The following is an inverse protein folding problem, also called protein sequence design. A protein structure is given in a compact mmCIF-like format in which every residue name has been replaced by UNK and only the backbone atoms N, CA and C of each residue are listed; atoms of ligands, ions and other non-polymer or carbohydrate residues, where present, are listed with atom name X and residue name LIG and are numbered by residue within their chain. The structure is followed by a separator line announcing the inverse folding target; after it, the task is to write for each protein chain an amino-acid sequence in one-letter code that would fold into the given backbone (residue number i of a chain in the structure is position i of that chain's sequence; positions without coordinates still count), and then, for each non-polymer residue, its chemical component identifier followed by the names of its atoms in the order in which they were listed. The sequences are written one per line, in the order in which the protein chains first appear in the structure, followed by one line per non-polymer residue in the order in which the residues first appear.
data_IF_123011969804
#
_entry.id   IF_123011969804
#
_cell.length_a   1.000
_cell.length_b   1.000
_cell.length_c   1.000
_cell.angle_alpha   90.00
_cell.angle_beta   90.00
_cell.angle_gamma   90.00
#
_symmetry.space_group_name_H-M   'P 1'
#
loop_
_entity.id
_entity.type
_entity.pdbx_description
1 polymer ?
#
# COMPACT_ATOMS: atom_id res chain seq x y z
N UNK A 1 37.57 -10.17 38.91
CA UNK A 1 36.40 -10.15 37.74
C UNK A 1 35.33 -9.17 37.92
N UNK A 2 34.92 -8.57 36.85
CA UNK A 2 33.53 -8.29 36.78
C UNK A 2 32.24 -8.87 36.60
N UNK A 3 31.20 -8.97 37.10
CA UNK A 3 29.60 -10.02 37.25
C UNK A 3 29.36 -10.40 35.84
N UNK A 4 29.86 -10.14 34.76
CA UNK A 4 29.47 -10.14 33.64
C UNK A 4 31.06 -10.64 32.58
N UNK A 5 31.70 -11.11 32.97
CA UNK A 5 32.62 -11.91 32.15
C UNK A 5 32.21 -13.10 31.91
N UNK A 6 32.43 -13.46 30.18
CA UNK A 6 32.21 -14.60 30.01
C UNK A 6 33.26 -15.45 29.58
N UNK A 7 32.63 -16.90 29.87
CA UNK A 7 33.88 -18.00 29.52
C UNK A 7 33.75 -18.95 28.34
N UNK A 8 34.29 -18.78 27.49
CA UNK A 8 34.18 -19.99 26.14
C UNK A 8 35.02 -21.30 26.06
N UNK A 9 34.58 -22.04 26.03
CA UNK A 9 35.12 -23.19 26.01
C UNK A 9 36.65 -22.97 24.94
N UNK A 10 37.51 -23.63 25.18
CA UNK A 10 38.88 -23.92 24.38
C UNK A 10 38.21 -24.13 22.69
N UNK A 11 38.19 -23.39 21.78
CA UNK A 11 38.42 -24.09 20.35
C UNK A 11 39.06 -25.20 20.01
N UNK A 12 38.50 -26.01 19.29
CA UNK A 12 39.37 -27.19 19.05
C UNK A 12 39.80 -27.26 17.70
N UNK A 13 40.97 -28.08 17.09
CA UNK A 13 41.35 -28.14 15.94
C UNK A 13 42.46 -27.44 15.81
N UNK A 14 43.30 -26.80 14.58
CA UNK A 14 43.71 -26.45 13.83
C UNK A 14 43.90 -24.66 14.41
N UNK A 15 45.40 -24.19 15.11
CA UNK A 15 45.31 -22.80 15.82
C UNK A 15 44.55 -22.02 14.70
N UNK A 16 44.94 -22.17 13.12
CA UNK A 16 45.24 -21.07 12.06
C UNK A 16 44.26 -22.70 10.92
N UNK A 17 42.72 -21.62 10.82
CA UNK A 17 41.87 -22.60 9.52
C UNK A 17 41.64 -20.70 8.60
N UNK A 18 41.76 -21.91 7.70
CA UNK A 18 41.41 -20.67 6.08
C UNK A 18 40.45 -20.81 5.62
N UNK A 19 39.28 -19.86 5.98
CA UNK A 19 37.31 -20.28 5.72
C UNK A 19 37.22 -19.10 4.39
N UNK A 20 36.33 -19.66 3.57
CA UNK A 20 36.29 -18.91 2.69
C UNK A 20 34.87 -18.27 3.19
N UNK A 21 34.80 -17.12 2.92
CA UNK A 21 33.54 -16.11 3.09
C UNK A 21 33.06 -15.42 2.22
N UNK A 22 31.32 -15.84 1.71
CA UNK A 22 30.83 -15.18 0.55
C UNK A 22 30.53 -13.70 1.16
N UNK A 23 30.67 -12.95 0.41
CA UNK A 23 30.31 -11.39 0.82
C UNK A 23 29.18 -10.97 -0.30
N UNK A 24 27.98 -10.61 0.07
CA UNK A 24 26.89 -9.64 -0.76
C UNK A 24 26.96 -8.24 -0.48
N UNK A 25 27.39 -7.81 -1.66
CA UNK A 25 26.83 -6.05 -0.98
C UNK A 25 26.36 -5.66 -2.59
N UNK A 26 25.94 -4.71 -2.43
CA UNK A 26 25.15 -4.04 -3.68
C UNK A 26 25.71 -2.90 -3.92
N UNK A 27 25.56 -2.79 -5.22
CA UNK A 27 25.95 -1.64 -6.27
C UNK A 27 25.92 -0.28 -5.67
N UNK A 28 24.89 0.03 -5.13
CA UNK A 28 24.45 1.03 -4.13
C UNK A 28 26.13 1.69 -3.21
N UNK A 29 26.17 0.50 -2.08
CA UNK A 29 27.30 0.50 -1.61
C UNK A 29 28.79 0.63 -2.14
N UNK A 30 29.10 0.22 -3.26
CA UNK A 30 29.86 -0.25 -3.79
C UNK A 30 29.98 1.38 -4.39
N UNK A 31 29.26 2.29 -5.12
CA UNK A 31 29.10 3.54 -5.39
C UNK A 31 29.31 4.50 -4.48
N UNK A 32 28.72 4.26 -3.28
CA UNK A 32 28.81 5.23 -2.11
C UNK A 32 30.26 5.63 -1.76
N UNK A 33 31.15 4.03 -1.56
CA UNK A 33 32.44 4.14 -0.65
C UNK A 33 33.40 4.10 -1.84
N UNK A 34 33.29 4.21 -3.28
CA UNK A 34 34.01 5.03 -4.05
C UNK A 34 34.20 6.40 -3.78
N UNK A 35 32.97 6.79 -4.05
CA UNK A 35 32.49 8.59 -4.59
C UNK A 35 33.11 9.14 -3.26
N UNK A 36 33.60 8.51 -1.72
CA UNK A 36 33.86 9.79 -0.99
C UNK A 36 35.21 8.95 -0.40
N UNK A 37 36.17 10.01 0.50
CA UNK A 37 37.06 9.52 1.16
C UNK A 37 36.75 8.17 2.36
N UNK A 38 35.51 8.69 2.98
CA UNK A 38 35.00 8.41 3.66
C UNK A 38 33.65 7.60 3.66
N UNK A 39 33.58 7.13 2.40
CA UNK A 39 32.12 6.61 2.25
C UNK A 39 31.43 5.27 3.17
N UNK A 40 32.28 4.42 3.54
CA UNK A 40 31.92 3.36 4.34
C UNK A 40 31.03 4.25 5.50
N UNK A 41 31.80 5.43 6.30
CA UNK A 41 30.36 5.96 8.00
C UNK A 41 29.47 6.31 7.15
N UNK A 42 29.62 6.64 5.71
CA UNK A 42 28.46 7.49 5.02
C UNK A 42 27.31 6.52 4.31
N UNK A 43 27.57 5.57 4.65
CA UNK A 43 26.47 4.43 4.20
C UNK A 43 26.05 4.55 5.49
N UNK A 44 26.01 4.07 6.92
CA UNK A 44 25.50 4.35 7.96
C UNK A 44 24.97 5.90 8.44
N UNK A 45 25.51 6.81 8.59
CA UNK A 45 25.06 8.09 8.43
C UNK A 45 24.15 8.61 7.85
N UNK A 46 23.61 8.00 6.78
CA UNK A 46 22.60 8.47 5.12
C UNK A 46 23.32 10.11 5.19
N UNK A 47 24.41 10.53 5.25
CA UNK A 47 25.35 11.74 4.61
C UNK A 47 25.70 10.73 3.20
N UNK A 48 24.89 10.32 2.14
CA UNK A 48 25.80 9.78 1.13
C UNK A 48 26.16 10.77 0.00
N UNK A 49 24.71 11.89 -0.26
CA UNK A 49 24.85 12.68 -1.20
C UNK A 49 23.90 12.30 -2.63
N UNK A 50 24.21 13.38 -3.25
CA UNK A 50 24.18 12.87 -5.03
C UNK A 50 25.50 12.26 -5.55
N UNK A 51 25.33 10.84 -6.44
CA UNK A 51 26.66 10.11 -6.39
C UNK A 51 26.43 10.73 -8.14
N UNK A 52 27.40 11.26 -8.61
CA UNK A 52 28.28 11.36 -10.21
C UNK A 52 27.81 10.29 -10.62
N UNK A 53 27.38 10.14 -12.01
CA UNK A 53 26.82 9.52 -13.32
C UNK A 53 28.11 8.52 -13.40
N UNK A 54 29.32 9.32 -13.71
CA UNK A 54 30.61 9.28 -13.74
C UNK A 54 31.35 7.59 -13.28
N UNK A 55 30.68 7.96 -11.33
CA UNK A 55 31.40 6.91 -10.59
C UNK A 55 30.67 5.85 -11.07
N UNK A 56 29.11 5.84 -11.27
CA UNK A 56 28.54 4.53 -11.51
C UNK A 56 28.70 3.81 -12.93
N UNK A 57 29.22 4.92 -13.63
CA UNK A 57 29.56 4.04 -15.11
C UNK A 57 30.60 3.29 -14.77
N UNK A 58 31.60 4.08 -13.92
CA UNK A 58 33.24 3.36 -14.09
C UNK A 58 32.49 2.01 -12.76
N UNK A 59 31.64 1.96 -12.19
CA UNK A 59 31.56 0.64 -11.40
C UNK A 59 30.58 -0.29 -12.16
N UNK A 60 29.75 0.21 -12.89
CA UNK A 60 29.04 -0.47 -13.77
C UNK A 60 30.26 -1.42 -14.76
N UNK A 61 31.09 -1.18 -15.11
CA UNK A 61 32.18 -1.67 -16.10
C UNK A 61 33.24 -2.04 -15.18
N UNK A 62 33.41 -2.14 -14.55
CA UNK A 62 34.15 -2.70 -13.38
C UNK A 62 33.48 -4.54 -12.94
N UNK A 63 32.46 -4.25 -12.60
CA UNK A 63 31.21 -5.11 -12.34
C UNK A 63 31.03 -5.90 -13.54
N UNK A 64 30.68 -5.46 -14.20
CA UNK A 64 30.79 -6.33 -15.64
C UNK A 64 32.04 -7.32 -15.94
N UNK A 65 33.39 -6.39 -16.04
CA UNK A 65 34.77 -7.23 -16.07
C UNK A 65 35.16 -8.34 -15.11
N UNK A 66 34.85 -8.23 -13.38
CA UNK A 66 34.23 -9.11 -12.52
C UNK A 66 33.63 -10.10 -13.20
N UNK A 67 32.46 -9.74 -13.51
CA UNK A 67 31.16 -10.81 -13.85
C UNK A 67 31.94 -11.68 -15.12
N UNK A 68 32.51 -11.46 -16.34
CA UNK A 68 33.39 -11.34 -17.32
C UNK A 68 34.78 -12.56 -16.50
N UNK A 69 35.45 -12.33 -15.83
CA UNK A 69 36.44 -12.58 -14.98
C UNK A 69 35.68 -14.14 -13.91
N UNK A 70 34.40 -14.49 -14.12
CA UNK A 70 34.01 -15.14 -12.91
C UNK A 70 34.51 -14.66 -11.77
N UNK A 71 35.10 -13.50 -11.26
CA UNK A 71 35.16 -13.19 -9.82
C UNK A 71 33.71 -12.48 -8.99
N UNK A 72 32.81 -12.35 -9.54
CA UNK A 72 32.02 -11.95 -8.94
C UNK A 72 30.51 -12.42 -10.00
N UNK A 73 29.23 -12.64 -8.98
CA UNK A 73 28.12 -13.34 -9.67
C UNK A 73 27.31 -12.43 -9.65
N UNK A 74 26.58 -11.70 -10.03
CA UNK A 74 25.64 -10.64 -10.30
C UNK A 74 24.08 -11.35 -9.68
N UNK A 75 23.70 -11.09 -8.72
CA UNK A 75 22.15 -10.93 -8.26
C UNK A 75 21.01 -10.73 -8.62
N UNK A 76 20.04 -10.47 -8.97
CA UNK A 76 19.19 -9.58 -9.36
C UNK A 76 18.20 -9.66 -8.39
N UNK A 77 17.66 -8.60 -8.04
CA UNK A 77 16.95 -8.02 -6.82
C UNK A 77 15.51 -7.61 -7.23
N UNK A 78 14.46 -7.56 -5.77
CA UNK A 78 13.59 -6.95 -6.25
C UNK A 78 13.30 -5.57 -5.64
N UNK A 79 12.55 -4.84 -6.32
CA UNK A 79 12.67 -3.55 -5.58
C UNK A 79 10.92 -3.30 -5.90
N UNK A 80 10.60 -3.49 -4.49
CA UNK A 80 9.21 -3.41 -4.35
C UNK A 80 8.63 -1.99 -3.84
N UNK A 81 7.76 -1.08 -4.55
CA UNK A 81 7.61 -0.29 -4.34
C UNK A 81 5.52 -0.26 -3.81
N UNK A 82 5.46 0.37 -2.49
CA UNK A 82 3.64 0.39 -2.12
C UNK A 82 3.60 1.45 -2.25
N UNK A 83 2.05 1.68 -2.74
CA UNK A 83 1.15 3.11 -3.09
C UNK A 83 1.74 3.90 -4.12
N UNK A 84 2.02 2.92 -5.28
CA UNK A 84 2.54 3.81 -6.25
C UNK A 84 1.57 5.03 -7.08
N UNK A 85 0.82 5.34 -6.74
CA UNK A 85 -0.26 6.08 -7.66
C UNK A 85 0.74 7.31 -6.83
N UNK A 86 1.03 7.55 -5.58
CA UNK A 86 1.80 8.42 -5.20
C UNK A 86 3.24 8.83 -5.63
N UNK A 87 3.45 8.60 -6.54
CA UNK A 87 4.46 9.19 -7.42
C UNK A 87 3.89 9.99 -8.35
N UNK A 88 5.01 11.07 -8.45
CA UNK A 88 4.68 11.96 -10.18
C UNK A 88 4.84 11.20 -11.38
N UNK A 89 4.88 11.90 -12.62
CA UNK A 89 5.12 11.91 -13.64
C UNK A 89 6.79 11.76 -14.05
N UNK A 90 7.38 12.01 -13.51
CA UNK A 90 8.80 12.25 -13.46
C UNK A 90 9.67 10.93 -13.29
N UNK A 91 9.22 10.64 -11.98
CA UNK A 91 9.32 9.34 -11.26
C UNK A 91 9.39 7.70 -12.10
N UNK A 92 7.89 8.49 -12.48
CA UNK A 92 7.37 7.40 -13.65
C UNK A 92 7.92 7.07 -15.13
N UNK A 93 8.86 8.72 -15.47
CA UNK A 93 9.25 8.65 -16.93
C UNK A 93 11.08 8.04 -16.37
N UNK A 94 11.18 8.28 -15.09
CA UNK A 94 12.30 7.76 -14.65
C UNK A 94 12.59 6.10 -14.55
N UNK A 95 11.55 5.64 -14.17
CA UNK A 95 11.05 4.22 -14.07
C UNK A 95 11.06 3.66 -15.72
N UNK A 96 10.54 4.53 -16.11
CA UNK A 96 10.25 3.57 -17.57
C UNK A 96 11.42 3.35 -18.34
N UNK A 97 12.49 4.42 -18.42
CA UNK A 97 14.23 4.64 -18.77
C UNK A 97 14.84 3.58 -18.02
N UNK A 98 14.90 3.08 -16.58
CA UNK A 98 15.60 2.76 -15.51
C UNK A 98 14.97 1.17 -15.99
N UNK A 99 13.94 0.76 -16.13
CA UNK A 99 13.89 -0.72 -16.73
C UNK A 99 14.43 -1.18 -18.01
N UNK A 100 14.58 -0.22 -18.86
CA UNK A 100 15.57 -1.30 -19.78
C UNK A 100 16.62 -1.19 -19.87
N UNK A 101 17.52 -0.82 -18.30
CA UNK A 101 18.83 -1.69 -18.36
C UNK A 101 18.87 -2.96 -18.19
N UNK A 102 19.91 -3.53 -18.58
CA UNK A 102 20.31 -4.89 -18.47
C UNK A 102 20.44 -5.52 -16.74
N UNK A 103 20.69 -4.46 -15.66
CA UNK A 103 20.62 -4.38 -14.48
C UNK A 103 19.84 -4.27 -13.65
N UNK A 104 18.48 -4.09 -14.12
CA UNK A 104 17.74 -3.58 -13.81
C UNK A 104 16.88 -4.54 -13.01
N UNK A 105 16.83 -4.64 -11.03
CA UNK A 105 15.98 -5.33 -10.56
C UNK A 105 14.51 -5.36 -10.96
N UNK A 106 13.99 -6.64 -10.57
CA UNK A 106 12.23 -7.48 -10.83
C UNK A 106 11.46 -6.24 -10.10
N UNK A 107 10.90 -5.12 -10.52
CA UNK A 107 9.89 -4.48 -9.92
C UNK A 107 8.37 -5.09 -9.47
N UNK A 108 8.05 -4.85 -8.47
CA UNK A 108 7.09 -5.27 -8.48
C UNK A 108 6.40 -4.02 -7.33
N UNK A 109 5.10 -3.26 -7.94
CA UNK A 109 4.39 -2.18 -7.33
C UNK A 109 2.84 -2.82 -7.06
N UNK A 110 2.39 -1.88 -5.74
CA UNK A 110 1.24 -1.70 -5.30
C UNK A 110 0.39 -0.44 -5.04
N UNK A 111 -0.70 -0.98 -5.65
CA UNK A 111 -1.76 0.73 -5.70
C UNK A 111 -3.41 0.00 -5.05
N UNK A 112 -3.84 0.58 -4.19
CA UNK A 112 -4.85 0.28 -3.76
C UNK A 112 -6.00 1.48 -4.80
N UNK A 113 -5.11 2.31 -5.39
CA UNK A 113 -6.42 3.25 -6.09
C UNK A 113 -6.76 2.86 -7.86
N UNK A 114 -8.11 2.25 -8.04
CA UNK A 114 -8.85 2.19 -9.48
C UNK A 114 -8.59 3.37 -10.33
N UNK A 115 -8.84 4.39 -10.35
CA UNK A 115 -8.71 5.63 -11.68
C UNK A 115 -8.03 6.41 -10.23
N UNK A 116 -7.27 6.95 -10.80
CA UNK A 116 -6.77 8.46 -9.95
C UNK A 116 -5.88 8.99 -11.41
N UNK A 117 -5.52 10.43 -10.67
CA UNK A 117 -5.04 11.58 -11.33
C UNK A 117 -3.28 11.23 -10.84
N UNK A 118 -2.67 11.59 -11.49
CA UNK A 118 -1.30 11.01 -12.05
C UNK A 118 -0.78 12.41 -11.46
N UNK A 119 0.10 12.65 -10.51
CA UNK A 119 0.72 13.96 -9.86
C UNK A 119 1.67 14.53 -10.56
N UNK A 120 1.17 15.82 -10.64
CA UNK A 120 2.04 16.34 -11.57
C UNK A 120 1.71 16.89 -13.19
N UNK A 121 -0.05 16.17 -13.28
CA UNK A 121 -0.70 16.31 -14.64
C UNK A 121 -2.14 16.85 -13.98
N UNK A 122 -2.95 17.18 -15.20
CA UNK A 122 -4.58 16.97 -14.99
C UNK A 122 -5.24 15.64 -15.34
N UNK A 123 -4.33 14.96 -16.06
CA UNK A 123 -4.53 13.44 -16.44
C UNK A 123 -5.70 12.61 -15.45
N UNK A 124 -6.17 12.00 -15.33
CA UNK A 124 -6.91 10.71 -14.42
C UNK A 124 -6.43 9.47 -15.91
N UNK A 125 -5.93 8.47 -14.85
CA UNK A 125 -5.25 7.40 -15.16
C UNK A 125 -5.85 5.92 -14.64
N UNK A 126 -5.86 4.81 -14.95
CA UNK A 126 -6.03 3.18 -14.03
C UNK A 126 -4.68 3.27 -13.37
N UNK A 127 -5.22 3.21 -12.16
CA UNK A 127 -4.10 2.71 -10.82
C UNK A 127 -3.19 3.95 -10.78
N UNK A 128 -3.31 5.60 -11.36
CA UNK A 128 -2.75 6.23 -11.26
C UNK A 128 -1.63 6.47 -11.98
N UNK A 129 -1.33 5.18 -12.98
CA UNK A 129 -0.30 4.70 -13.34
C UNK A 129 -0.26 5.49 -14.97
N UNK A 130 1.10 6.58 -15.53
CA UNK A 130 0.88 6.53 -16.98
C UNK A 130 0.65 5.38 -17.87
N UNK A 131 0.10 5.26 -18.95
CA UNK A 131 -0.47 4.19 -19.79
C UNK A 131 0.56 3.04 -19.88
N UNK A 132 1.64 4.30 -20.79
CA UNK A 132 2.88 3.82 -21.27
C UNK A 132 4.15 2.67 -20.60
N UNK A 133 3.40 3.21 -19.54
CA UNK A 133 3.83 2.18 -18.26
C UNK A 133 3.21 0.73 -17.64
N UNK A 134 2.19 1.04 -18.14
CA UNK A 134 0.69 0.79 -17.76
C UNK A 134 0.83 -0.74 -18.70
N UNK A 135 1.46 -0.84 -19.84
CA UNK A 135 1.01 -1.40 -21.34
C UNK A 135 2.41 -2.25 -21.01
N UNK A 136 3.45 -1.82 -20.06
CA UNK A 136 4.72 -3.10 -19.98
C UNK A 136 4.30 -4.01 -18.75
N UNK A 137 3.33 -3.50 -17.95
CA UNK A 137 3.30 -4.18 -16.04
C UNK A 137 1.91 -5.45 -16.70
N UNK A 138 2.38 -6.33 -16.54
CA UNK A 138 2.01 -7.65 -15.88
C UNK A 138 0.51 -7.05 -14.36
N UNK A 139 -0.41 -7.05 -14.43
CA UNK A 139 -1.83 -6.89 -13.71
C UNK A 139 -1.96 -8.05 -12.91
N UNK A 140 -1.54 -8.08 -11.96
CA UNK A 140 -2.65 -9.54 -10.73
C UNK A 140 -3.38 -8.90 -9.76
N UNK A 141 -4.38 -8.81 -10.14
CA UNK A 141 -5.54 -8.67 -9.30
C UNK A 141 -5.71 -9.58 -7.84
N UNK A 142 -6.04 -9.11 -6.89
CA UNK A 142 -6.85 -9.83 -5.62
C UNK A 142 -7.97 -10.02 -5.50
N UNK A 143 -8.58 -10.81 -4.71
CA UNK A 143 -10.21 -11.09 -4.63
C UNK A 143 -9.84 -10.65 -3.00
N UNK A 144 -11.33 -10.24 -2.45
CA UNK A 144 -11.64 -10.46 -1.10
C UNK A 144 -11.52 -11.69 -0.43
N UNK A 145 -10.78 -11.79 0.61
CA UNK A 145 -11.31 -12.84 1.36
C UNK A 145 -12.81 -13.49 1.89
N UNK A 146 -12.94 -14.67 2.15
CA UNK A 146 -13.88 -15.28 2.69
C UNK A 146 -13.96 -15.48 3.72
N UNK A 147 -15.41 -15.63 4.57
CA UNK A 147 -14.83 -16.05 6.09
C UNK A 147 -14.18 -16.75 6.69
N UNK A 148 -13.71 -18.08 6.10
CA UNK A 148 -12.80 -19.03 5.75
C UNK A 148 -11.68 -18.63 6.41
N UNK A 149 -11.91 -18.17 5.42
CA UNK A 149 -9.80 -17.45 5.12
C UNK A 149 -9.51 -16.56 6.24
N UNK A 150 -10.52 -15.77 6.34
CA UNK A 150 -10.63 -14.45 7.44
C UNK A 150 -10.60 -15.28 8.81
N UNK A 151 -10.78 -16.22 9.02
CA UNK A 151 -11.13 -17.10 10.37
C UNK A 151 -9.31 -17.39 10.65
N UNK A 152 -9.48 -18.06 9.18
CA UNK A 152 -7.42 -18.91 9.47
C UNK A 152 -6.79 -17.84 9.14
N UNK A 153 -6.70 -16.78 8.75
CA UNK A 153 -5.53 -15.60 8.76
C UNK A 153 -5.54 -14.72 10.20
N UNK A 154 -6.83 -14.87 11.09
CA UNK A 154 -6.77 -14.22 12.27
C UNK A 154 -6.08 -15.36 13.75
N UNK A 155 -6.17 -17.02 13.05
CA UNK A 155 -6.09 -18.30 13.48
C UNK A 155 -4.33 -17.87 13.69
N UNK A 156 -4.18 -17.80 12.68
CA UNK A 156 -2.25 -17.70 12.21
C UNK A 156 -1.55 -16.48 12.87
N UNK A 157 -3.01 -15.37 12.92
CA UNK A 157 -2.13 -14.32 13.90
C UNK A 157 -1.73 -14.45 15.39
N UNK A 158 -3.18 -14.92 15.95
CA UNK A 158 -2.90 -15.38 17.30
C UNK A 158 -1.87 -16.19 17.68
N UNK A 159 -1.55 -17.52 17.04
CA UNK A 159 -0.56 -18.38 17.09
C UNK A 159 1.12 -17.49 16.96
N UNK A 160 1.02 -16.20 15.99
CA UNK A 160 2.73 -15.73 15.76
C UNK A 160 2.45 -14.47 17.04
N UNK A 161 1.68 -13.87 17.51
CA UNK A 161 1.14 -13.33 18.69
C UNK A 161 1.44 -13.76 20.42
N UNK A 162 1.22 -15.19 20.07
CA UNK A 162 1.08 -15.61 21.68
C UNK A 162 -0.07 -15.30 21.88
N UNK A 163 -1.48 -15.64 21.78
CA UNK A 163 -2.29 -15.09 22.04
C UNK A 163 -3.44 -16.20 22.06
N UNK A 164 -3.79 -16.82 22.98
CA UNK A 164 -4.97 -17.69 23.20
C UNK A 164 -6.33 -17.31 23.25
N UNK A 165 -7.38 -18.08 22.48
CA UNK A 165 -8.41 -17.12 21.88
C UNK A 165 -9.41 -18.54 22.23
N UNK A 166 -10.52 -17.88 22.83
CA UNK A 166 -11.97 -18.85 22.94
C UNK A 166 -12.22 -19.40 21.36
N UNK A 167 -12.57 -20.18 20.52
CA UNK A 167 -13.36 -20.23 19.90
C UNK A 167 -14.39 -19.45 19.54
N UNK A 168 -15.36 -18.94 20.20
CA UNK A 168 -16.38 -18.24 20.04
C UNK A 168 -16.00 -16.60 19.98
N UNK A 169 -15.35 -16.57 20.87
CA UNK A 169 -13.85 -15.22 20.64
C UNK A 169 -13.77 -14.81 19.14
N UNK A 170 -13.04 -15.92 18.37
CA UNK A 170 -12.34 -15.87 17.11
C UNK A 170 -13.61 -16.12 16.28
N UNK A 171 -14.56 -16.37 16.31
CA UNK A 171 -15.62 -16.58 15.79
C UNK A 171 -16.46 -14.95 15.55
N UNK A 172 -16.58 -14.26 16.28
CA UNK A 172 -16.94 -12.96 16.64
C UNK A 172 -16.05 -11.98 15.85
N UNK A 173 -14.73 -11.98 16.56
CA UNK A 173 -13.67 -11.56 15.77
C UNK A 173 -13.45 -11.75 14.33
N UNK A 174 -14.09 -12.81 13.64
CA UNK A 174 -13.95 -12.99 12.11
C UNK A 174 -15.20 -12.40 11.67
N UNK A 175 -16.29 -12.24 12.80
CA UNK A 175 -17.53 -11.09 11.92
C UNK A 175 -17.02 -10.11 11.69
N UNK A 176 -16.26 -9.60 12.66
CA UNK A 176 -16.21 -8.27 12.84
C UNK A 176 -15.18 -7.60 11.40
N UNK A 177 -14.59 -8.34 11.72
CA UNK A 177 -12.90 -8.52 10.30
C UNK A 177 -13.94 -8.00 9.36
N UNK A 178 -15.55 -9.25 9.29
CA UNK A 178 -15.48 -8.68 7.48
C UNK A 178 -16.39 -7.82 7.17
N UNK A 179 -17.40 -6.88 8.71
CA UNK A 179 -17.87 -6.03 8.28
C UNK A 179 -17.08 -4.47 8.60
N UNK A 180 -15.70 -4.83 9.35
CA UNK A 180 -15.20 -3.52 9.06
C UNK A 180 -13.75 -3.68 8.49
N UNK A 181 -12.41 -4.30 8.78
CA UNK A 181 -11.51 -4.71 7.98
C UNK A 181 -10.44 -5.89 8.65
N UNK A 182 -9.83 -6.28 7.80
CA UNK A 182 -8.96 -7.36 8.39
C UNK A 182 -7.84 -6.58 9.44
N UNK A 183 -7.07 -5.39 8.89
CA UNK A 183 -6.52 -4.63 10.03
C UNK A 183 -6.97 -4.11 10.69
N UNK A 184 -8.55 -3.70 11.31
CA UNK A 184 -9.07 -3.66 12.40
C UNK A 184 -8.97 -5.13 13.72
N UNK A 185 -9.51 -6.21 12.94
CA UNK A 185 -9.55 -7.08 13.09
C UNK A 185 -8.28 -7.53 13.74
N UNK A 186 -6.91 -7.69 13.54
CA UNK A 186 -5.81 -8.38 14.18
C UNK A 186 -5.57 -6.96 14.84
N UNK A 187 -5.63 -5.43 15.02
CA UNK A 187 -5.25 -4.70 16.04
C UNK A 187 -5.81 -5.20 17.57
N UNK A 188 -6.98 -5.68 17.18
CA UNK A 188 -7.85 -6.29 18.47
C UNK A 188 -7.78 -7.24 18.98
N UNK A 189 -7.05 -7.77 18.28
CA UNK A 189 -6.63 -9.38 19.01
C UNK A 189 -5.50 -8.77 19.93
N UNK A 190 -4.39 -8.30 19.56
CA UNK A 190 -3.47 -7.66 20.85
C UNK A 190 -4.28 -6.85 21.86
N UNK A 191 -5.12 -6.01 21.50
CA UNK A 191 -5.93 -5.27 22.57
C UNK A 191 -6.84 -6.15 23.43
N UNK A 192 -7.41 -7.20 22.66
CA UNK A 192 -8.52 -7.95 23.35
C UNK A 192 -7.19 -8.80 24.41
N UNK A 193 -6.22 -9.03 24.07
CA UNK A 193 -5.35 -10.38 24.97
C UNK A 193 -5.02 -9.10 26.33
N UNK A 194 -4.31 -7.84 26.17
CA UNK A 194 -4.59 -6.48 26.89
C UNK A 194 -5.30 -6.82 28.37
N UNK A 195 -6.77 -6.62 27.91
CA UNK A 195 -7.95 -6.54 28.37
C UNK A 195 -8.14 -8.09 29.08
N UNK A 196 -7.95 -9.30 28.38
CA UNK A 196 -8.12 -10.22 29.33
C UNK A 196 -6.50 -10.59 30.62
N UNK A 197 -5.86 -9.85 30.13
CA UNK A 197 -4.54 -9.97 31.27
C UNK A 197 -4.80 -9.45 32.50
N UNK A 198 -5.61 -8.04 32.04
CA UNK A 198 -6.07 -7.27 33.09
C UNK A 198 -7.11 -7.65 33.95
N UNK A 199 -8.13 -8.52 33.58
CA UNK A 199 -8.90 -9.32 34.61
C UNK A 199 -8.44 -10.66 34.58
N UNK A 200 -7.02 -11.04 34.43
CA UNK A 200 -5.94 -12.13 34.96
C UNK A 200 -6.46 -13.00 34.37
N UNK A 201 -7.00 -13.29 33.15
CA UNK A 201 -7.31 -14.70 32.53
C UNK A 201 -5.99 -14.81 31.21
N UNK A 202 -5.80 -16.04 30.98
CA UNK A 202 -4.67 -16.27 29.98
C UNK A 202 -5.55 -16.57 28.59
N UNK A 203 -7.01 -16.89 28.39
CA UNK A 203 -7.30 -17.09 27.18
C UNK A 203 -8.35 -15.54 27.22
N UNK A 204 -8.61 -15.04 25.97
CA UNK A 204 -9.39 -14.53 25.35
C UNK A 204 -10.58 -14.34 25.01
N UNK A 205 -11.79 -13.35 25.66
CA UNK A 205 -13.07 -14.08 25.87
C UNK A 205 -13.96 -13.04 24.70
N UNK A 206 -15.60 -13.22 24.58
CA UNK A 206 -16.12 -12.38 24.25
C UNK A 206 -16.41 -11.41 24.86
N UNK A 207 -16.34 -11.38 25.77
CA UNK A 207 -16.19 -10.16 27.12
C UNK A 207 -14.96 -9.03 26.78
N UNK A 208 -13.95 -9.70 26.31
CA UNK A 208 -12.94 -9.25 26.18
C UNK A 208 -12.92 -8.09 24.93
N UNK A 209 -13.14 -8.34 23.68
CA UNK A 209 -13.39 -8.42 22.31
C UNK A 209 -14.30 -7.42 22.33
N UNK A 210 -15.72 -7.34 23.11
CA UNK A 210 -17.17 -6.64 23.15
C UNK A 210 -16.07 -5.28 23.78
N UNK A 211 -15.42 -5.63 24.84
CA UNK A 211 -14.79 -4.05 25.44
C UNK A 211 -13.86 -3.23 24.41
N UNK A 212 -12.85 -4.17 24.12
CA UNK A 212 -12.20 -3.22 22.98
C UNK A 212 -12.81 -2.63 22.05
N UNK A 213 -13.81 -3.03 21.50
CA UNK A 213 -14.67 -2.68 20.36
C UNK A 213 -15.64 -1.54 20.59
N UNK A 214 -15.71 -1.55 22.39
CA UNK A 214 -16.49 -0.20 22.71
C UNK A 214 -15.64 1.03 22.73
N UNK A 215 -13.77 0.69 23.07
CA UNK A 215 -13.43 1.61 23.52
C UNK A 215 -12.79 2.04 22.35
N UNK A 216 -12.55 1.39 21.07
CA UNK A 216 -11.80 1.83 19.41
C UNK A 216 -12.47 1.63 18.56
N UNK A 217 -13.33 2.82 17.84
CA UNK A 217 -14.20 2.52 16.76
C UNK A 217 -12.95 2.95 15.52
N UNK A 218 -14.17 1.88 14.63
CA UNK A 218 -13.48 1.46 13.25
C UNK A 218 -13.64 2.75 12.23
N UNK A 219 -12.99 3.03 11.24
CA UNK A 219 -13.04 3.82 10.22
C UNK A 219 -14.60 4.44 9.93
N UNK A 220 -15.33 3.35 9.57
CA UNK A 220 -16.83 3.70 9.27
C UNK A 220 -18.08 4.35 10.28
N UNK A 221 -17.53 4.17 11.59
CA UNK A 221 -18.26 4.25 12.97
C UNK A 221 -17.45 5.68 13.27
N UNK A 222 -16.47 5.75 12.94
CA UNK A 222 -15.39 7.14 12.63
C UNK A 222 -16.29 8.43 12.05
N UNK A 223 -16.55 7.91 10.57
CA UNK A 223 -16.92 8.77 9.94
C UNK A 223 -18.24 9.31 10.19
N UNK A 224 -18.82 8.30 10.74
CA UNK A 224 -20.87 8.74 10.85
C UNK A 224 -20.51 9.85 11.97
N UNK A 225 -19.56 9.31 13.14
CA UNK A 225 -19.86 10.13 14.36
C UNK A 225 -19.30 11.60 14.10
N UNK A 226 -18.30 11.91 13.44
CA UNK A 226 -17.54 12.93 12.62
C UNK A 226 -19.08 13.81 11.67
N UNK A 227 -19.50 13.05 10.95
CA UNK A 227 -20.74 13.73 10.38
C UNK A 227 -21.88 13.66 10.88
N UNK A 228 -21.79 13.49 12.37
CA UNK A 228 -23.05 13.76 13.33
C UNK A 228 -22.70 15.03 14.02
N UNK A 229 -21.41 14.86 14.44
CA UNK A 229 -20.67 16.06 15.41
C UNK A 229 -20.13 17.22 14.25
N UNK A 230 -20.49 16.99 12.84
CA UNK A 230 -19.97 17.92 12.18
C UNK A 230 -19.82 19.54 12.66
N UNK A 231 -20.79 20.00 12.96
CA UNK A 231 -20.75 21.28 13.76
C UNK A 231 -19.61 21.61 14.68
N UNK A 232 -19.31 20.68 15.07
CA UNK A 232 -18.41 21.00 16.41
C UNK A 232 -16.74 21.12 16.18
N UNK A 233 -16.69 20.54 14.64
CA UNK A 233 -15.29 20.47 14.37
C UNK A 233 -15.30 21.42 13.33
N UNK A 234 -13.64 21.84 13.72
CA UNK A 234 -13.33 23.18 12.16
C UNK A 234 -13.48 22.76 11.02
N UNK A 235 -13.09 23.21 9.95
CA UNK A 235 -13.60 23.44 8.69
C UNK A 235 -14.30 22.49 8.35
N UNK A 236 -15.27 22.44 8.87
CA UNK A 236 -16.60 21.52 7.97
C UNK A 236 -17.38 22.40 6.87
N UNK A 237 -16.54 22.17 5.71
CA UNK A 237 -17.26 22.59 4.05
C UNK A 237 -18.65 21.90 3.68
N UNK A 238 -19.30 20.50 4.64
CA UNK A 238 -20.89 20.67 4.26
C UNK A 238 -21.39 21.47 4.23
N UNK A 239 -21.47 22.96 5.16
CA UNK A 239 -22.55 23.64 4.83
C UNK A 239 -22.57 24.66 3.57
N UNK A 240 -21.14 24.80 2.70
CA UNK A 240 -20.97 25.51 1.62
C UNK A 240 -21.82 25.40 0.61
N UNK A 241 -21.73 23.37 0.24
CA UNK A 241 -22.42 23.23 -1.10
C UNK A 241 -23.92 23.59 -0.88
N UNK A 242 -24.55 23.75 -0.26
CA UNK A 242 -26.11 23.80 -0.13
C UNK A 242 -26.65 25.66 0.09
N UNK A 243 -26.10 26.18 -0.53
CA UNK A 243 -26.08 27.84 -0.11
C UNK A 243 -25.75 28.57 -1.79
N UNK A 244 -25.27 28.01 -2.80
CA UNK A 244 -25.01 28.29 -4.18
C UNK A 244 -25.80 27.36 -4.77
N UNK A 245 -26.67 27.01 -4.90
CA UNK A 245 -27.48 26.54 -5.97
C UNK A 245 -29.27 27.47 -6.36
N UNK A 246 -29.09 28.65 -5.82
CA UNK A 246 -30.00 30.00 -5.92
C UNK A 246 -29.96 30.90 -6.41
N UNK A 247 -29.04 30.81 -7.76
CA UNK A 247 -29.56 31.88 -8.82
C UNK A 247 -28.45 31.89 -10.03
N UNK A 248 -29.53 31.54 -11.29
CA UNK A 248 -29.13 32.62 -12.46
C UNK A 248 -28.58 30.99 -13.46
N UNK A 249 -29.72 30.78 -14.11
CA UNK A 249 -29.98 30.32 -15.89
C UNK A 249 -31.22 30.72 -16.14
N UNK A 250 -30.89 32.52 -16.61
CA UNK A 250 -31.71 32.78 -17.34
C UNK A 250 -30.62 33.13 -18.87
N UNK A 251 -30.23 32.21 -19.31
CA UNK A 251 -29.87 32.19 -20.89
C UNK A 251 -30.98 31.65 -21.86
N UNK A 252 -31.36 32.49 -22.45
CA UNK A 252 -32.22 32.70 -24.09
C UNK A 252 -31.41 31.74 -25.08
N UNK A 253 -31.76 31.02 -25.38
CA UNK A 253 -31.57 30.63 -27.04
C UNK A 253 -32.99 30.68 -27.75
N UNK A 254 -33.08 31.85 -28.75
CA UNK A 254 -33.80 31.63 -30.06
C UNK A 254 -33.65 30.82 -31.28
N UNK A 255 -34.22 29.87 -32.10
CA UNK A 255 -34.02 29.60 -33.42
C UNK A 255 -33.60 28.25 -33.23
N UNK A 256 -34.63 27.50 -34.20
CA UNK A 256 -35.12 27.68 -35.09
C UNK A 256 -35.75 26.01 -35.52
N UNK A 257 -37.24 26.06 -35.40
CA UNK A 257 -37.69 25.23 -36.09
C UNK A 257 -38.83 25.61 -37.17
N UNK A 258 -38.29 25.36 -38.49
CA UNK A 258 -39.13 25.31 -39.92
C UNK A 258 -40.21 24.57 -39.81
N UNK A 259 -41.49 24.88 -40.01
CA UNK A 259 -42.33 23.86 -41.23
C UNK A 259 -42.69 22.73 -40.39
N UNK A 260 -44.45 22.86 -40.22
CA UNK A 260 -45.27 23.14 -41.15
C UNK A 260 -47.11 23.11 -40.37
N UNK A 261 -47.26 23.76 -40.80
CA UNK A 261 -49.36 23.67 -40.55
C UNK A 261 -49.75 22.83 -41.55
N UNK A 262 -50.17 21.96 -41.40
CA UNK A 262 -51.66 21.74 -42.16
C UNK A 262 -52.81 20.64 -40.93
N UNK A 263 -53.85 21.13 -41.07
CA UNK A 263 -55.29 20.21 -41.28
C UNK A 263 -55.78 19.33 -40.38
N UNK A 264 -56.63 20.24 -39.66
CA UNK A 264 -58.23 19.56 -39.56
C UNK A 264 -58.38 18.86 -38.51
N UNK A 265 -59.29 18.87 -37.68
CA UNK A 265 -60.88 18.55 -37.44
C UNK A 265 -60.99 16.83 -36.87
N UNK A 266 -61.33 17.42 -35.74
CA UNK A 266 -62.66 16.90 -34.58
C UNK A 266 -62.52 15.19 -34.55
N UNK A 267 -62.98 14.48 -33.61
CA UNK A 267 -62.73 13.71 -32.57
C UNK A 267 -63.85 12.33 -33.04
N UNK A 268 -63.85 10.64 -32.71
CA UNK A 268 -64.32 9.57 -32.23
C UNK A 268 -63.82 8.54 -32.42
N UNK A 269 -63.57 7.77 -31.26
CA UNK A 269 -64.25 6.67 -30.82
C UNK A 269 -63.72 4.98 -30.94
N UNK A 270 -63.80 4.72 -30.17
CA UNK A 270 -64.02 3.42 -29.98
C UNK A 270 -63.32 2.11 -30.33
N UNK A 271 -62.74 0.96 -29.72
CA UNK A 271 -62.60 -0.13 -29.73
C UNK A 271 -60.69 -0.66 -29.59
N UNK A 272 -60.41 -1.03 -28.77
CA UNK A 272 -60.49 -3.06 -28.51
C UNK A 272 -59.69 -3.76 -29.11
N UNK A 273 -58.98 -4.62 -28.39
CA UNK A 273 -58.23 -6.13 -28.69
C UNK A 273 -56.97 -6.06 -29.49
N UNK A 274 -56.33 -5.98 -28.67
CA UNK A 274 -55.43 -7.58 -28.17
C UNK A 274 -54.68 -7.99 -29.65
N UNK A 275 -53.01 -8.39 -28.65
CA UNK A 275 -52.43 -8.81 -29.67
C UNK A 275 -50.92 -8.76 -29.00
#
# INVERSE_FOLDING_TARGET
MGAQTRFVQCPEGELQKRKEIVHTVSLHEIDVINSRQQGFLALFAGDTGEIKSEVRDQIDAKVAEWREEGRATIVPGVLFIDEVHMLDIECFSFLNRALESDMAPVLVIATNRGISKIRGTEYKSPHGIPLDLLDRLMIVSTVSYTFDETKKILSVRCEEEDVEMSEDALELLTRIGMETSLRYAIHMIMAASLVAEKRKSGEVEIEDIKRVYTLFVDVKRSTQFLMELSKEFMFNELDAENDDDDDDDSVSDESDEEENENSTASPSKEAMEEG
#
